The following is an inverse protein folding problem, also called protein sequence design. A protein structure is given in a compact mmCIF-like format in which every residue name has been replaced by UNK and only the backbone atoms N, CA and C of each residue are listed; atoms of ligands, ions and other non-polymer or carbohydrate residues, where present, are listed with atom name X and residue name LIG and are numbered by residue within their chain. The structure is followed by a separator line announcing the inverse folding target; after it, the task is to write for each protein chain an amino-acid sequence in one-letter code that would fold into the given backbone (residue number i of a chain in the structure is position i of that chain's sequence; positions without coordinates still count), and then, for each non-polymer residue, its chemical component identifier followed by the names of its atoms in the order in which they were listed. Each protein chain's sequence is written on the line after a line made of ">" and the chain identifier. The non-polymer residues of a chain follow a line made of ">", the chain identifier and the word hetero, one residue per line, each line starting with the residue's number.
data_IF_921299150973
#
_entry.id   IF_921299150973
#
_cell.length_a   1.000
_cell.length_b   1.000
_cell.length_c   1.000
_cell.angle_alpha   90.00
_cell.angle_beta   90.00
_cell.angle_gamma   90.00
#
_symmetry.space_group_name_H-M   'P 1'
#
loop_
_entity.id
_entity.type
_entity.pdbx_description
1 polymer ?
#
# COMPACT_ATOMS: atom_id res chain seq x y z
N UNK A 1 -35.73 21.36 11.18
CA UNK A 1 -34.59 22.29 11.32
C UNK A 1 -34.77 22.61 12.46
N UNK A 2 -33.70 22.25 13.26
CA UNK A 2 -33.13 22.92 14.60
C UNK A 2 -31.88 23.86 14.15
N UNK A 3 -32.73 25.19 14.75
CA UNK A 3 -31.53 25.75 14.74
C UNK A 3 -30.80 25.45 15.48
N UNK A 4 -29.46 25.56 14.89
CA UNK A 4 -27.74 25.50 15.86
C UNK A 4 -27.66 26.71 16.98
N UNK A 5 -27.93 26.33 17.75
CA UNK A 5 -27.60 27.33 18.92
C UNK A 5 -25.80 27.39 18.86
N UNK A 6 -25.61 28.85 18.87
CA UNK A 6 -24.02 29.05 18.69
C UNK A 6 -23.11 28.73 19.41
N UNK A 7 -22.13 28.11 19.34
CA UNK A 7 -21.20 27.45 20.73
C UNK A 7 -20.35 28.93 21.07
N UNK A 8 -20.92 29.82 22.01
CA UNK A 8 -20.31 30.89 22.17
C UNK A 8 -19.12 30.69 23.47
N UNK A 9 -19.62 29.26 23.70
CA UNK A 9 -18.61 28.88 25.01
C UNK A 9 -16.90 28.69 24.72
N UNK A 10 -16.72 28.27 23.76
CA UNK A 10 -15.35 27.95 22.67
C UNK A 10 -14.18 29.27 22.90
N UNK A 11 -14.68 30.38 22.44
CA UNK A 11 -14.14 31.40 23.04
C UNK A 11 -14.05 32.30 24.01
N UNK A 12 -14.79 32.29 24.41
CA UNK A 12 -14.31 32.54 26.16
C UNK A 12 -13.14 31.58 27.18
N UNK A 13 -13.41 30.58 26.70
CA UNK A 13 -12.45 29.68 27.24
C UNK A 13 -11.13 29.57 27.20
N UNK A 14 -11.01 29.89 25.74
CA UNK A 14 -9.89 30.29 25.16
C UNK A 14 -8.81 31.61 25.58
N UNK A 15 -9.85 32.41 25.45
CA UNK A 15 -9.64 34.53 26.00
C UNK A 15 -9.01 34.34 27.46
N UNK A 16 -9.56 32.99 28.30
CA UNK A 16 -9.37 33.04 29.53
C UNK A 16 -7.96 33.16 30.35
N UNK A 17 -7.13 32.79 29.72
CA UNK A 17 -5.70 32.95 29.79
C UNK A 17 -5.01 34.22 29.55
N UNK A 18 -5.37 35.13 28.36
CA UNK A 18 -5.20 36.08 28.40
C UNK A 18 -5.56 36.75 29.30
N UNK A 19 -7.03 37.13 29.52
CA UNK A 19 -7.54 37.90 30.12
C UNK A 19 -7.22 37.96 31.50
N UNK A 20 -7.05 36.82 32.38
CA UNK A 20 -5.88 36.76 33.59
C UNK A 20 -4.79 37.26 33.69
N UNK A 21 -4.14 36.59 32.37
CA UNK A 21 -2.44 37.54 31.94
C UNK A 21 -2.19 38.92 32.05
N UNK A 22 -3.46 39.74 31.48
CA UNK A 22 -3.43 41.08 31.34
C UNK A 22 -4.32 41.64 32.62
N UNK A 23 -5.04 41.24 33.11
CA UNK A 23 -5.52 41.53 34.79
C UNK A 23 -4.46 41.12 35.57
N UNK A 24 -3.94 40.78 35.81
CA UNK A 24 -2.75 40.22 36.49
C UNK A 24 -1.42 41.30 36.43
N UNK A 25 -0.76 41.59 34.97
CA UNK A 25 -0.18 42.25 35.01
C UNK A 25 -0.73 44.04 34.98
N UNK A 26 -1.96 44.83 34.95
CA UNK A 26 -2.33 45.64 35.52
C UNK A 26 -2.44 46.17 36.99
N UNK A 27 -2.90 44.57 37.89
CA UNK A 27 -2.66 44.59 39.47
C UNK A 27 -0.97 44.69 39.82
N UNK A 28 -0.48 44.03 39.08
CA UNK A 28 0.86 44.30 39.50
C UNK A 28 1.53 45.29 38.85
N UNK A 29 1.09 46.18 38.27
CA UNK A 29 1.89 46.86 37.79
C UNK A 29 1.18 48.28 38.94
N UNK A 30 0.27 48.78 39.59
CA UNK A 30 -0.62 49.15 40.33
C UNK A 30 0.11 48.69 42.00
N UNK A 31 0.24 47.46 42.11
CA UNK A 31 0.99 47.36 42.98
C UNK A 31 2.43 47.86 43.71
N UNK A 32 2.91 47.67 42.23
CA UNK A 32 4.47 48.43 42.20
C UNK A 32 4.99 49.83 42.44
N UNK A 33 3.31 50.81 41.58
CA UNK A 33 3.75 51.98 42.00
C UNK A 33 2.94 52.31 43.09
N UNK A 34 2.91 51.87 43.73
CA UNK A 34 2.21 51.84 45.69
C UNK A 34 3.13 50.94 46.11
N UNK A 35 4.83 50.69 45.73
CA UNK A 35 5.58 50.86 46.59
C UNK A 35 5.74 48.89 47.33
N UNK A 36 4.51 48.16 47.08
CA UNK A 36 4.37 46.79 47.33
C UNK A 36 5.40 46.31 47.19
N UNK A 37 6.32 45.87 47.31
CA UNK A 37 7.55 44.54 46.57
C UNK A 37 6.93 43.58 45.76
N UNK A 38 5.58 43.18 46.46
CA UNK A 38 4.66 42.14 45.55
C UNK A 38 4.43 41.99 44.00
N UNK A 39 4.35 43.53 43.63
CA UNK A 39 4.09 43.99 42.31
C UNK A 39 4.64 43.58 40.97
N UNK A 40 6.47 43.41 41.47
CA UNK A 40 7.59 42.81 40.57
C UNK A 40 6.62 41.29 40.62
N UNK A 41 6.50 40.75 41.02
CA UNK A 41 6.17 39.07 40.97
C UNK A 41 5.10 39.47 40.75
N UNK A 42 3.88 39.82 40.82
CA UNK A 42 2.47 39.51 39.80
C UNK A 42 2.85 39.82 38.14
N UNK A 43 3.59 41.08 37.82
CA UNK A 43 3.97 41.13 36.62
C UNK A 43 4.86 40.22 35.74
N UNK A 44 6.02 39.42 36.58
CA UNK A 44 6.73 38.35 36.29
C UNK A 44 5.76 36.80 35.91
N UNK A 45 4.63 36.61 36.73
CA UNK A 45 3.75 35.48 36.48
C UNK A 45 2.77 35.77 35.56
N UNK A 46 1.98 37.15 34.85
CA UNK A 46 1.29 37.56 34.45
C UNK A 46 1.54 38.10 33.10
N UNK A 47 2.68 38.25 32.59
CA UNK A 47 3.26 38.34 31.13
C UNK A 47 3.83 37.34 30.92
N UNK A 48 4.11 36.18 31.04
CA UNK A 48 3.96 34.69 30.54
C UNK A 48 2.95 34.08 30.28
N UNK A 49 1.56 34.51 31.42
CA UNK A 49 0.65 33.64 31.17
C UNK A 49 -0.52 34.67 29.60
N UNK A 50 -0.18 35.90 29.84
CA UNK A 50 -0.75 36.57 28.26
C UNK A 50 0.04 36.39 27.13
N UNK A 51 1.19 36.19 27.33
CA UNK A 51 2.01 35.69 25.65
C UNK A 51 1.47 34.26 25.47
N UNK A 52 1.11 33.37 26.38
CA UNK A 52 0.30 31.93 26.07
C UNK A 52 -0.76 32.55 25.41
N UNK A 53 -1.45 33.58 26.32
CA UNK A 53 -2.95 33.35 25.83
C UNK A 53 -3.04 33.86 24.60
N UNK A 54 -1.97 34.83 24.20
CA UNK A 54 -1.36 35.71 22.47
C UNK A 54 -1.15 34.36 21.67
N UNK A 55 -0.20 33.43 21.93
CA UNK A 55 0.11 32.75 21.06
C UNK A 55 -1.06 31.52 20.81
N UNK A 56 -2.26 31.20 21.99
CA UNK A 56 -3.31 30.10 21.78
C UNK A 56 -4.18 30.57 20.89
N UNK A 57 -4.51 31.81 20.74
CA UNK A 57 -5.37 33.06 20.11
C UNK A 57 -4.54 33.27 18.27
N UNK A 58 -3.57 33.64 18.50
CA UNK A 58 -2.82 33.57 17.18
C UNK A 58 -2.29 32.33 16.64
N UNK A 59 -2.47 31.06 16.88
CA UNK A 59 -2.11 29.59 16.39
C UNK A 59 -3.62 29.84 15.24
N UNK A 60 -3.85 29.84 14.40
CA UNK A 60 -4.42 29.82 13.49
C UNK A 60 -5.31 28.38 13.62
N UNK A 61 -6.81 28.56 13.61
CA UNK A 61 -7.43 27.66 13.93
C UNK A 61 -7.44 26.32 13.32
N UNK A 62 -6.92 25.52 13.32
CA UNK A 62 -7.03 24.44 12.68
C UNK A 62 -8.66 24.10 12.60
N UNK A 63 -9.05 24.52 11.65
CA UNK A 63 -10.44 24.02 10.98
C UNK A 63 -10.24 22.66 11.11
N UNK A 64 -10.91 22.48 12.62
CA UNK A 64 -11.24 20.92 12.39
C UNK A 64 -12.70 20.62 11.36
N UNK A 65 -12.34 19.75 10.71
CA UNK A 65 -13.29 19.75 9.36
C UNK A 65 -14.42 19.67 9.67
N UNK A 66 -15.34 20.56 8.92
CA UNK A 66 -16.91 21.60 9.72
C UNK A 66 -17.22 19.91 9.77
N UNK A 67 -18.18 19.78 11.21
CA UNK A 67 -18.84 18.63 11.69
C UNK A 67 -19.77 17.87 10.27
N UNK A 68 -19.23 17.36 9.55
CA UNK A 68 -20.64 16.98 8.38
C UNK A 68 -21.73 16.89 9.35
N UNK A 69 -22.90 17.26 9.15
CA UNK A 69 -23.90 17.06 9.64
C UNK A 69 -24.53 15.40 8.32
N UNK A 70 -24.60 14.16 8.90
CA UNK A 70 -25.15 13.14 8.00
C UNK A 70 -26.20 13.21 7.69
N UNK A 71 -26.85 13.52 6.93
CA UNK A 71 -28.50 13.35 6.38
C UNK A 71 -28.45 12.31 5.11
N UNK A 72 -29.13 11.04 5.19
CA UNK A 72 -29.43 10.39 4.44
C UNK A 72 -29.44 8.65 4.51
N UNK A 73 -29.84 7.92 4.20
CA UNK A 73 -30.16 6.68 3.86
C UNK A 73 -29.35 5.97 4.84
N UNK A 74 -29.58 4.55 5.35
CA UNK A 74 -28.36 3.78 6.35
C UNK A 74 -27.56 3.92 5.04
N UNK A 75 -26.05 3.50 5.31
CA UNK A 75 -25.04 3.40 4.56
C UNK A 75 -24.90 1.99 3.93
N UNK A 76 -25.80 1.09 4.69
CA UNK A 76 -25.75 -0.57 4.17
C UNK A 76 -26.72 -0.70 2.77
N UNK A 77 -27.76 0.41 2.79
CA UNK A 77 -28.82 0.29 1.88
C UNK A 77 -27.97 1.02 0.63
N UNK A 78 -27.56 2.45 0.89
CA UNK A 78 -26.81 2.58 -0.48
C UNK A 78 -25.87 2.12 -1.07
N UNK A 79 -24.94 1.02 -0.12
CA UNK A 79 -23.88 0.41 -0.64
C UNK A 79 -24.89 -1.05 -1.05
N UNK A 80 -26.07 -1.77 -0.85
CA UNK A 80 -26.39 -2.55 -1.71
C UNK A 80 -27.01 -1.87 -3.24
N UNK A 81 -27.81 -0.28 -3.66
CA UNK A 81 -27.97 -0.05 -4.37
C UNK A 81 -26.21 -0.58 -5.46
N UNK A 82 -25.10 0.10 -5.00
CA UNK A 82 -24.08 -0.05 -5.77
C UNK A 82 -23.84 -0.95 -5.73
N UNK A 83 -24.26 -2.38 -5.31
CA UNK A 83 -23.59 -3.33 -5.56
C UNK A 83 -24.40 -3.99 -6.95
N UNK A 84 -25.91 -4.26 -6.76
CA UNK A 84 -26.70 -4.49 -7.51
C UNK A 84 -26.26 -3.87 -9.02
N UNK A 85 -25.97 -2.61 -9.62
CA UNK A 85 -25.47 -2.08 -10.48
C UNK A 85 -24.63 -2.59 -11.32
N UNK A 86 -23.56 -2.82 -10.14
CA UNK A 86 -21.98 -3.28 -10.85
C UNK A 86 -21.53 -4.46 -10.87
N UNK A 87 -22.19 -5.51 -10.58
CA UNK A 87 -21.61 -6.60 -10.49
C UNK A 87 -20.28 -7.05 -8.78
N UNK A 88 -21.07 -5.71 -8.01
CA UNK A 88 -19.93 -5.94 -6.77
C UNK A 88 -20.79 -7.27 -5.75
N UNK A 89 -19.55 -7.52 -4.79
CA UNK A 89 -20.49 -8.81 -3.70
C UNK A 89 -20.19 -8.14 -3.06
N UNK A 90 -21.71 -8.82 -1.89
CA UNK A 90 -21.85 -7.83 -0.09
C UNK A 90 -20.89 -9.05 0.61
N UNK A 91 -19.66 -8.80 0.93
CA UNK A 91 -19.34 -9.74 1.86
C UNK A 91 -19.25 -9.02 3.64
N UNK A 92 -20.26 -8.06 3.80
CA UNK A 92 -21.26 -7.89 4.88
C UNK A 92 -21.70 -6.88 4.96
N UNK A 93 -22.78 -6.48 5.63
CA UNK A 93 -23.42 -5.15 5.92
C UNK A 93 -23.19 -4.02 5.35
N UNK A 94 -21.95 -3.99 5.84
CA UNK A 94 -20.95 -2.86 5.88
C UNK A 94 -20.00 -2.98 4.63
N UNK A 95 -19.47 -3.80 3.96
CA UNK A 95 -18.04 -4.14 3.11
C UNK A 95 -18.75 -4.54 1.87
N UNK A 96 -18.00 -4.13 0.69
CA UNK A 96 -18.72 -4.48 -0.47
C UNK A 96 -17.42 -4.91 -1.16
N UNK A 97 -17.13 -5.69 -2.10
CA UNK A 97 -15.80 -5.97 -2.97
C UNK A 97 -16.43 -6.22 -4.29
N UNK A 98 -15.70 -5.90 -5.43
CA UNK A 98 -15.57 -6.61 -6.75
C UNK A 98 -14.42 -5.51 -7.33
N UNK A 99 -14.80 -5.31 -9.58
CA UNK A 99 -14.38 -5.53 -9.88
C UNK A 99 -14.77 -3.69 -10.70
N UNK A 100 -14.12 -2.62 -10.62
CA UNK A 100 -14.34 -1.60 -11.31
C UNK A 100 -13.50 -1.08 -12.21
N UNK A 101 -13.85 -1.42 -13.93
CA UNK A 101 -12.28 -1.30 -14.84
C UNK A 101 -11.81 -1.94 -14.88
N UNK A 102 -11.49 -3.16 -14.50
CA UNK A 102 -10.97 -4.12 -14.24
C UNK A 102 -10.22 -4.20 -12.81
N UNK A 103 -10.26 -3.33 -12.14
CA UNK A 103 -9.31 -2.74 -10.88
C UNK A 103 -10.36 -3.37 -9.26
N UNK A 104 -9.51 -3.97 -8.38
CA UNK A 104 -10.16 -4.32 -7.37
C UNK A 104 -11.13 -2.69 -6.67
N UNK A 105 -12.44 -3.05 -6.47
CA UNK A 105 -12.80 -1.93 -5.71
C UNK A 105 -13.09 -2.83 -4.33
N UNK A 106 -13.19 -1.61 -3.17
CA UNK A 106 -13.51 -2.02 -1.81
C UNK A 106 -14.44 -0.77 -1.48
N UNK A 107 -15.56 -1.01 -0.66
CA UNK A 107 -16.35 -0.07 -0.13
C UNK A 107 -16.82 -0.51 0.90
N UNK A 108 -16.72 0.54 2.02
CA UNK A 108 -16.51 -0.14 3.60
C UNK A 108 -17.29 1.36 4.35
N UNK A 109 -18.37 1.07 4.81
CA UNK A 109 -18.63 1.55 6.10
C UNK A 109 -18.81 1.52 7.57
N UNK A 110 -17.96 2.00 8.57
CA UNK A 110 -17.92 2.15 9.88
C UNK A 110 -19.23 1.96 10.49
N UNK A 111 -19.80 0.66 11.51
CA UNK A 111 -21.28 0.03 11.81
C UNK A 111 -21.76 1.56 12.04
N UNK A 112 -22.77 1.86 10.97
CA UNK A 112 -23.87 3.05 11.15
C UNK A 112 -23.15 4.46 11.28
N UNK A 113 -21.87 4.38 11.10
CA UNK A 113 -21.23 6.02 10.96
C UNK A 113 -20.14 6.47 9.72
N UNK A 114 -20.43 7.22 9.38
CA UNK A 114 -20.48 8.25 7.95
C UNK A 114 -18.49 8.18 8.64
N UNK A 115 -17.48 8.53 7.43
CA UNK A 115 -17.73 8.87 6.10
C UNK A 115 -17.91 7.12 5.56
N UNK A 116 -18.02 6.89 4.53
CA UNK A 116 -18.21 5.84 3.67
C UNK A 116 -16.72 5.87 3.30
N UNK A 117 -15.83 4.83 3.39
CA UNK A 117 -14.34 4.82 2.45
C UNK A 117 -14.69 3.61 0.99
N UNK A 118 -13.98 4.86 0.14
CA UNK A 118 -14.01 4.06 -1.23
C UNK A 118 -12.89 3.54 -1.43
N UNK A 119 -12.17 2.37 -1.88
CA UNK A 119 -11.14 2.22 -2.58
C UNK A 119 -10.85 1.59 -3.66
N UNK A 120 -10.20 1.90 -4.32
CA UNK A 120 -9.63 1.03 -5.51
C UNK A 120 -8.23 1.20 -5.83
N UNK A 121 -7.82 -0.22 -5.83
CA UNK A 121 -6.64 -0.64 -5.87
C UNK A 121 -5.79 -0.69 -7.48
N UNK A 122 -5.04 0.11 -7.72
CA UNK A 122 -4.09 0.20 -8.79
C UNK A 122 -3.93 -0.80 -8.91
N UNK A 123 -3.50 -1.76 -10.53
CA UNK A 123 -3.14 -2.92 -11.27
C UNK A 123 -1.51 -3.46 -10.81
N UNK A 124 -0.51 -2.63 -10.42
CA UNK A 124 0.52 -2.90 -10.27
C UNK A 124 0.45 -1.67 -8.72
N UNK A 125 1.17 -2.24 -7.85
CA UNK A 125 2.03 -1.64 -6.17
C UNK A 125 2.65 -0.71 -7.30
N UNK A 126 2.97 0.89 -7.16
CA UNK A 126 4.24 1.76 -6.80
C UNK A 126 5.29 1.33 -6.11
N UNK A 127 5.30 0.37 -4.98
CA UNK A 127 6.62 0.64 -4.26
C UNK A 127 7.24 1.68 -4.25
N UNK A 128 6.99 3.07 -3.79
CA UNK A 128 7.48 4.07 -3.59
C UNK A 128 7.35 4.48 -2.17
N UNK A 129 6.79 4.13 -1.54
CA UNK A 129 6.40 4.28 0.19
C UNK A 129 5.55 5.28 -0.48
N UNK A 130 4.86 5.30 -1.30
CA UNK A 130 3.98 6.38 -0.93
C UNK A 130 3.01 6.68 -0.43
N UNK A 131 2.70 8.29 0.15
CA UNK A 131 1.43 8.23 1.05
C UNK A 131 1.01 9.93 1.15
N UNK A 132 -0.08 10.10 -0.20
CA UNK A 132 -0.77 11.35 -0.29
C UNK A 132 -2.22 11.46 0.34
N UNK A 133 -1.99 12.28 1.27
CA UNK A 133 -3.39 12.73 2.39
C UNK A 133 -3.79 13.95 2.60
N UNK A 134 -5.04 13.80 2.28
CA UNK A 134 -5.29 15.48 3.04
C UNK A 134 -5.45 15.38 3.99
N UNK A 135 -4.95 17.36 4.02
CA UNK A 135 -5.32 17.70 5.60
C UNK A 135 -3.69 17.08 6.55
N UNK A 136 -3.67 17.34 7.80
CA UNK A 136 -2.37 17.06 8.62
C UNK A 136 -1.83 15.97 9.00
N UNK A 137 -0.32 16.14 9.03
CA UNK A 137 0.59 15.32 8.83
C UNK A 137 0.32 13.67 9.59
N UNK A 138 0.29 12.52 8.86
CA UNK A 138 0.12 11.09 9.97
C UNK A 138 1.45 11.33 10.56
N UNK A 139 0.32 11.14 12.08
CA UNK A 139 1.43 10.76 13.45
C UNK A 139 2.34 9.50 13.43
N UNK A 140 3.56 9.46 13.44
CA UNK A 140 4.43 8.23 12.89
C UNK A 140 5.23 7.77 12.30
N UNK A 141 4.59 8.77 11.10
CA UNK A 141 5.60 8.68 9.44
C UNK A 141 7.12 9.66 9.88
N UNK A 142 8.51 8.79 9.80
CA UNK A 142 9.28 9.52 9.74
C UNK A 142 10.63 10.37 8.46
N UNK A 143 9.35 9.81 7.47
CA UNK A 143 9.66 10.18 6.00
C UNK A 143 9.56 11.76 5.84
N UNK A 144 10.50 12.88 5.62
CA UNK A 144 10.07 13.95 4.99
C UNK A 144 8.72 14.11 3.93
N UNK A 145 8.38 15.03 4.67
CA UNK A 145 7.04 15.24 3.78
C UNK A 145 7.86 16.69 2.42
N UNK A 146 6.91 16.09 1.13
CA UNK A 146 7.65 16.75 0.23
C UNK A 146 6.73 17.59 -0.30
N UNK A 147 6.93 19.26 -1.09
CA UNK A 147 6.35 19.44 -1.59
C UNK A 147 6.54 19.66 -3.11
N UNK A 148 5.40 19.47 -3.66
CA UNK A 148 5.34 19.70 -5.27
C UNK A 148 5.32 21.25 -6.29
N UNK A 149 5.30 21.95 -5.45
CA UNK A 149 5.73 23.31 -6.21
C UNK A 149 4.01 23.87 -6.34
N UNK A 150 3.04 23.15 -6.25
CA UNK A 150 1.73 23.92 -6.39
C UNK A 150 1.13 23.86 -5.44
N UNK A 151 1.00 25.22 -5.07
CA UNK A 151 0.42 25.61 -4.19
C UNK A 151 -0.76 25.87 -3.54
N UNK A 152 -1.73 25.51 -3.98
CA UNK A 152 -3.64 24.82 -3.67
C UNK A 152 -2.85 23.47 -3.32
N UNK A 153 -2.29 22.81 -3.89
CA UNK A 153 -1.97 21.15 -3.51
C UNK A 153 -1.37 21.04 -2.38
N UNK A 154 -0.11 21.83 -2.37
CA UNK A 154 0.91 21.57 -1.46
C UNK A 154 0.08 22.11 0.15
N UNK A 155 -0.89 22.63 0.27
CA UNK A 155 -1.63 23.28 1.17
C UNK A 155 -3.04 22.43 1.90
N UNK A 156 -3.44 21.91 0.87
CA UNK A 156 -4.36 20.78 1.36
C UNK A 156 -4.17 19.53 1.52
N UNK A 157 -2.91 18.85 0.91
CA UNK A 157 -2.05 17.95 0.96
C UNK A 157 -0.60 17.48 1.19
N UNK A 158 -0.84 16.86 2.62
CA UNK A 158 0.69 16.22 2.90
C UNK A 158 1.30 14.82 2.15
N UNK A 159 2.06 15.37 1.33
CA UNK A 159 2.82 13.97 0.37
C UNK A 159 4.04 13.63 1.11
N UNK A 160 4.57 12.07 0.85
CA UNK A 160 5.70 11.80 1.37
C UNK A 160 5.80 10.64 0.81
N UNK A 161 7.29 10.42 0.30
CA UNK A 161 7.91 9.09 0.01
C UNK A 161 9.19 8.84 0.34
N UNK A 162 9.46 7.59 -0.03
CA UNK A 162 10.96 6.78 0.39
C UNK A 162 12.51 8.02 -0.54
N UNK A 163 11.40 8.75 -1.62
CA UNK A 163 12.43 9.30 -2.78
C UNK A 163 11.94 10.09 -3.39
N UNK A 164 11.92 11.69 -2.99
CA UNK A 164 10.90 12.64 -3.01
C UNK A 164 11.21 13.03 -4.85
N UNK A 165 12.39 13.04 -5.58
CA UNK A 165 12.24 12.83 -7.33
C UNK A 165 11.40 12.15 -7.73
N UNK A 166 11.16 10.84 -7.43
CA UNK A 166 10.53 10.12 -8.23
C UNK A 166 8.39 10.79 -8.07
N UNK A 167 8.47 11.09 -6.85
CA UNK A 167 7.12 11.73 -6.41
C UNK A 167 6.72 12.84 -7.56
N UNK A 168 7.81 13.91 -7.77
CA UNK A 168 7.70 14.72 -9.01
C UNK A 168 7.24 13.93 -9.98
N UNK A 169 7.68 12.88 -10.95
CA UNK A 169 7.40 12.40 -11.69
C UNK A 169 6.04 12.09 -11.58
N UNK A 170 5.59 11.23 -10.66
CA UNK A 170 4.60 10.64 -10.81
C UNK A 170 3.10 11.84 -10.18
N UNK A 171 3.27 12.96 -9.50
CA UNK A 171 2.21 13.71 -8.83
C UNK A 171 2.33 14.71 -10.41
N UNK A 172 1.66 14.38 -11.51
CA UNK A 172 1.80 15.45 -12.52
C UNK A 172 0.45 16.26 -12.67
N UNK A 173 0.24 17.40 -12.60
CA UNK A 173 -0.17 18.67 -13.01
C UNK A 173 -1.73 17.74 -12.94
N UNK A 174 -2.03 17.03 -13.96
CA UNK A 174 -3.68 16.63 -14.06
C UNK A 174 -4.21 15.25 -13.19
N UNK A 175 -3.01 14.71 -12.41
CA UNK A 175 -3.31 14.29 -11.00
C UNK A 175 -3.44 14.52 -9.62
N UNK A 176 -2.51 15.86 -9.64
CA UNK A 176 -2.66 16.73 -8.60
C UNK A 176 -4.37 17.57 -8.49
N UNK A 177 -4.99 17.91 -9.71
CA UNK A 177 -6.22 18.48 -9.77
C UNK A 177 -7.57 17.53 -9.77
N UNK A 178 -7.09 16.18 -10.23
CA UNK A 178 -8.19 15.18 -10.03
C UNK A 178 -7.88 14.57 -8.33
N UNK A 179 -6.99 14.72 -7.72
CA UNK A 179 -6.91 14.28 -6.79
C UNK A 179 -7.66 15.77 -5.78
N UNK A 180 -7.39 16.81 -5.87
CA UNK A 180 -7.75 18.37 -5.32
C UNK A 180 -9.72 17.57 -5.26
N UNK A 181 -9.67 17.68 -6.66
CA UNK A 181 -11.23 17.51 -7.09
C UNK A 181 -12.50 16.83 -6.39
N UNK A 182 -11.64 15.31 -6.45
CA UNK A 182 -12.39 13.97 -5.74
C UNK A 182 -11.79 14.37 -4.45
N UNK A 183 -10.99 15.07 -3.46
CA UNK A 183 -10.65 14.85 -2.49
C UNK A 183 -10.48 13.57 -1.82
N UNK A 184 -9.21 12.79 -3.30
CA UNK A 184 -8.97 11.57 -2.57
C UNK A 184 -7.12 11.57 -1.90
N UNK A 185 -7.43 10.37 -1.38
CA UNK A 185 -6.07 10.17 -0.50
C UNK A 185 -5.76 9.14 -1.94
N UNK A 186 -3.96 8.59 -1.81
CA UNK A 186 -3.64 7.60 -2.11
C UNK A 186 -2.62 7.49 -1.61
N UNK A 187 -1.81 6.10 -1.63
CA UNK A 187 -0.58 5.31 -1.52
C UNK A 187 -0.05 4.46 -2.66
N UNK A 188 0.43 3.50 -2.42
CA UNK A 188 1.34 2.66 -3.63
C UNK A 188 0.32 1.11 -3.46
N UNK A 189 -0.62 0.98 -3.38
CA UNK A 189 -1.80 0.01 -3.98
C UNK A 189 -2.89 0.91 -3.68
N UNK A 190 -3.47 1.66 -4.08
CA UNK A 190 -4.73 2.22 -5.03
C UNK A 190 -4.92 3.90 -4.52
N UNK A 191 -6.15 4.39 -4.57
CA UNK A 191 -7.24 5.41 -4.32
C UNK A 191 -7.65 5.14 -3.41
N UNK A 192 -8.36 5.83 -2.47
CA UNK A 192 -8.72 5.92 -1.57
C UNK A 192 -9.35 7.16 -1.16
N UNK A 193 -11.52 7.41 -1.22
CA UNK A 193 -12.01 8.53 -1.01
C UNK A 193 -12.94 8.44 0.15
N UNK A 194 -12.99 9.39 1.33
CA UNK A 194 -14.00 9.10 1.72
C UNK A 194 -15.20 10.01 1.30
N UNK A 195 -16.54 8.96 1.16
CA UNK A 195 -17.44 10.21 0.66
C UNK A 195 -18.22 10.62 2.61
N UNK A 196 -18.77 11.69 2.72
CA UNK A 196 -19.66 12.06 3.57
C UNK A 196 -21.48 12.11 3.24
N UNK A 197 -21.41 11.53 2.39
CA UNK A 197 -23.27 11.46 1.76
C UNK A 197 -23.19 10.04 1.70
N UNK A 198 -24.73 9.63 1.56
CA UNK A 198 -25.76 8.44 1.80
C UNK A 198 -26.32 8.16 0.73
N UNK A 199 -26.31 9.06 -0.56
CA UNK A 199 -27.18 8.42 -1.33
C UNK A 199 -26.14 7.50 -1.98
N UNK A 200 -26.61 6.55 -2.39
CA UNK A 200 -26.40 5.59 -3.35
C UNK A 200 -25.96 5.96 -4.61
N UNK A 201 -26.27 6.54 -5.76
CA UNK A 201 -25.71 7.35 -6.60
C UNK A 201 -24.36 8.04 -6.41
N UNK A 202 -24.12 8.95 -5.40
CA UNK A 202 -22.91 9.95 -4.94
C UNK A 202 -22.27 8.54 -4.98
N UNK A 203 -22.71 7.60 -3.72
CA UNK A 203 -21.36 6.00 -3.70
C UNK A 203 -20.79 5.73 -4.99
N UNK A 204 -21.92 5.25 -6.14
CA UNK A 204 -21.43 4.94 -7.56
C UNK A 204 -20.79 5.70 -7.74
N UNK A 205 -20.73 7.40 -8.27
CA UNK A 205 -20.26 8.07 -8.84
C UNK A 205 -19.14 8.33 -8.48
N UNK A 206 -18.58 8.28 -6.79
CA UNK A 206 -17.59 8.08 -6.34
C UNK A 206 -16.53 6.98 -6.29
N UNK A 207 -17.47 6.04 -6.64
CA UNK A 207 -16.27 4.45 -6.82
C UNK A 207 -15.69 4.99 -8.43
N UNK A 208 -16.56 5.65 -9.60
CA UNK A 208 -16.31 5.97 -10.50
C UNK A 208 -14.82 6.84 -10.66
N UNK A 209 -15.13 7.53 -9.90
CA UNK A 209 -13.96 8.72 -9.92
C UNK A 209 -12.53 8.12 -9.06
N UNK A 210 -13.04 7.24 -8.07
CA UNK A 210 -11.87 6.74 -8.06
C UNK A 210 -11.04 6.02 -8.79
N UNK A 211 -11.68 4.86 -9.50
CA UNK A 211 -11.25 4.24 -10.70
C UNK A 211 -10.58 5.04 -11.68
N UNK A 212 -11.39 6.49 -12.10
CA UNK A 212 -10.52 7.63 -12.63
C UNK A 212 -9.62 7.46 -12.37
N UNK A 213 -9.28 8.19 -11.05
CA UNK A 213 -8.06 8.48 -10.29
C UNK A 213 -6.95 7.51 -10.38
N UNK A 214 -7.33 6.08 -10.05
CA UNK A 214 -6.39 5.28 -10.14
C UNK A 214 -5.45 4.69 -11.16
N UNK A 215 -6.99 4.96 -12.93
CA UNK A 215 -6.21 4.96 -13.85
C UNK A 215 -5.48 5.87 -14.38
N UNK A 216 -5.25 7.15 -14.16
CA UNK A 216 -4.57 8.17 -14.23
C UNK A 216 -3.26 8.13 -12.91
N UNK A 217 -3.20 7.83 -12.13
CA UNK A 217 -1.99 7.19 -11.43
C UNK A 217 -1.15 6.02 -12.22
N UNK A 218 -1.50 5.25 -12.68
CA UNK A 218 -0.82 4.16 -13.09
C UNK A 218 -0.61 4.95 -14.99
N UNK A 219 -1.07 5.48 -15.47
CA UNK A 219 -0.30 6.35 -16.49
C UNK A 219 0.68 7.05 -15.97
N UNK A 220 0.62 7.83 -14.97
CA UNK A 220 1.51 9.12 -14.49
C UNK A 220 3.05 8.17 -13.73
N UNK A 221 2.26 6.60 -13.53
CA UNK A 221 3.80 5.79 -12.96
C UNK A 221 4.51 5.21 -14.29
N UNK A 222 3.93 5.43 -15.60
CA UNK A 222 4.82 4.94 -16.58
C UNK A 222 6.33 5.87 -16.57
N UNK A 223 6.27 7.17 -16.10
CA UNK A 223 6.79 8.40 -16.47
C UNK A 223 7.85 7.76 -15.09
N UNK A 224 7.85 6.96 -13.74
CA UNK A 224 8.03 7.37 -13.00
C UNK A 224 10.01 6.47 -12.76
N UNK A 225 10.96 7.04 -12.86
CA UNK A 225 12.28 6.48 -12.83
C UNK A 225 12.13 5.00 -11.76
N UNK A 226 12.85 3.79 -11.89
CA UNK A 226 12.85 3.12 -11.08
C UNK A 226 13.53 3.41 -9.58
N UNK A 227 13.54 3.29 -8.48
CA UNK A 227 14.19 3.68 -7.20
C UNK A 227 15.42 3.21 -7.33
N UNK A 228 16.43 4.38 -6.65
CA UNK A 228 17.67 4.70 -7.18
C UNK A 228 18.30 3.39 -6.56
N UNK A 229 18.00 2.48 -5.62
CA UNK A 229 18.65 1.61 -5.40
C UNK A 229 18.57 -0.26 -6.12
N UNK A 230 17.64 0.67 -7.31
CA UNK A 230 17.47 -0.55 -8.57
C UNK A 230 18.28 0.27 -9.61
N UNK A 231 18.47 1.29 -9.66
CA UNK A 231 18.97 1.64 -10.92
C UNK A 231 20.20 0.80 -11.74
N UNK A 232 21.17 0.36 -10.98
CA UNK A 232 22.25 -0.60 -11.43
C UNK A 232 21.70 -1.87 -11.57
N UNK A 233 20.64 -2.06 -11.21
CA UNK A 233 19.83 -3.90 -12.12
C UNK A 233 19.09 -3.59 -13.22
N UNK A 234 18.81 -2.49 -13.56
CA UNK A 234 17.87 -2.10 -14.35
C UNK A 234 17.98 -2.35 -16.03
N UNK A 235 19.27 -2.03 -16.39
CA UNK A 235 19.88 -2.50 -18.00
C UNK A 235 19.86 -4.10 -17.95
N UNK A 236 20.39 -4.83 -16.72
CA UNK A 236 20.39 -6.28 -16.82
C UNK A 236 19.14 -6.90 -17.27
N UNK A 237 17.95 -6.65 -16.89
CA UNK A 237 16.34 -6.51 -17.06
C UNK A 237 15.84 -6.49 -17.65
N UNK A 238 16.28 -5.17 -18.09
CA UNK A 238 16.03 -4.83 -19.71
C UNK A 238 16.90 -5.56 -20.91
N UNK A 239 17.92 -5.45 -20.89
CA UNK A 239 18.28 -6.48 -21.67
C UNK A 239 17.86 -8.01 -21.82
N UNK A 240 17.85 -8.35 -20.92
CA UNK A 240 17.18 -9.81 -20.75
C UNK A 240 16.06 -10.05 -21.03
N UNK A 241 14.73 -8.63 -20.75
CA UNK A 241 13.54 -8.58 -21.11
C UNK A 241 13.43 -8.80 -22.89
N UNK A 242 13.99 -7.83 -23.10
CA UNK A 242 14.75 -7.94 -24.54
C UNK A 242 14.68 -9.03 -25.72
N UNK A 243 15.69 -10.05 -25.05
CA UNK A 243 15.78 -11.37 -25.29
C UNK A 243 14.95 -12.14 -25.52
N UNK A 244 14.14 -11.95 -24.22
CA UNK A 244 12.88 -12.67 -24.28
C UNK A 244 11.73 -12.54 -24.72
N UNK A 245 11.54 -11.40 -25.29
CA UNK A 245 10.59 -10.35 -25.74
C UNK A 245 9.11 -10.59 -24.76
N UNK A 246 10.24 -9.73 -23.21
CA UNK A 246 9.01 -9.78 -21.98
C UNK A 246 8.84 -8.44 -22.17
N UNK A 247 7.90 -7.98 -21.94
CA UNK A 247 7.20 -6.37 -21.40
C UNK A 247 7.98 -6.26 -19.75
N UNK A 248 8.28 -4.66 -19.75
CA UNK A 248 8.78 -3.84 -18.68
C UNK A 248 8.10 -3.02 -17.94
N UNK A 249 8.38 -2.45 -16.41
CA UNK A 249 8.18 -1.19 -15.83
C UNK A 249 9.31 -1.06 -15.21
N UNK A 250 9.27 0.33 -15.20
CA UNK A 250 10.53 0.80 -14.15
C UNK A 250 9.65 1.01 -13.23
N UNK A 251 8.52 0.93 -12.74
CA UNK A 251 7.93 1.66 -11.28
C UNK A 251 6.53 1.06 -11.17
N UNK A 252 6.82 -0.15 -10.34
CA UNK A 252 7.53 -0.92 -9.84
C UNK A 252 8.71 -1.61 -10.61
N UNK A 253 10.16 -1.54 -10.32
CA UNK A 253 10.87 -2.21 -11.67
C UNK A 253 10.12 -3.68 -11.94
N UNK A 254 10.00 -3.99 -12.80
CA UNK A 254 9.53 -5.05 -12.75
C UNK A 254 9.90 -5.93 -14.58
N UNK A 255 9.22 -6.82 -14.86
CA UNK A 255 9.24 -7.58 -16.20
C UNK A 255 8.03 -8.85 -16.62
N UNK A 256 7.62 -9.10 -17.67
CA UNK A 256 6.39 -10.20 -17.59
C UNK A 256 6.52 -10.36 -18.56
N UNK A 257 6.02 -11.49 -19.05
CA UNK A 257 5.75 -12.44 -20.61
C UNK A 257 5.64 -13.89 -20.43
N UNK A 258 6.51 -14.11 -21.64
CA UNK A 258 6.08 -15.79 -21.83
C UNK A 258 7.83 -16.11 -21.97
N UNK A 259 7.92 -17.21 -21.47
CA UNK A 259 9.44 -17.63 -21.61
C UNK A 259 9.12 -19.46 -22.07
N UNK A 260 9.57 -19.63 -23.34
CA UNK A 260 9.31 -21.16 -23.82
C UNK A 260 7.74 -21.59 -23.62
N UNK A 261 6.42 -20.44 -23.69
CA UNK A 261 5.10 -20.59 -23.59
C UNK A 261 4.46 -21.09 -22.06
N UNK A 262 5.43 -20.69 -21.13
CA UNK A 262 5.15 -20.48 -19.67
C UNK A 262 5.07 -19.00 -19.35
N UNK A 263 4.06 -18.48 -18.84
CA UNK A 263 3.63 -17.45 -17.98
C UNK A 263 4.81 -17.26 -16.93
N UNK A 264 5.59 -16.09 -17.23
CA UNK A 264 6.80 -15.43 -15.93
C UNK A 264 6.24 -14.05 -15.97
N UNK A 265 7.00 -13.72 -14.39
CA UNK A 265 6.84 -12.56 -13.57
C UNK A 265 8.22 -12.48 -13.01
N UNK A 266 9.06 -11.51 -13.36
CA UNK A 266 9.61 -11.08 -11.68
C UNK A 266 9.25 -9.27 -11.78
N UNK A 267 9.09 -8.90 -10.43
CA UNK A 267 9.16 -7.79 -10.25
C UNK A 267 9.79 -7.27 -8.57
N UNK A 268 10.15 -5.85 -8.40
CA UNK A 268 10.86 -5.57 -7.28
C UNK A 268 9.50 -5.14 -6.25
N UNK A 269 9.61 -5.81 -4.88
CA UNK A 269 8.90 -4.94 -3.97
C UNK A 269 9.60 -4.13 -2.62
N UNK A 270 8.81 -3.51 -1.99
CA UNK A 270 9.26 -2.85 -1.20
C UNK A 270 9.19 -3.25 0.46
N UNK A 271 10.11 -3.71 0.77
CA UNK A 271 9.54 -4.05 2.32
C UNK A 271 9.80 -3.29 3.20
N UNK A 272 10.51 -2.34 3.67
CA UNK A 272 10.35 -1.11 4.12
C UNK A 272 11.29 -0.09 3.67
N UNK A 273 11.64 1.23 4.56
CA UNK A 273 11.70 2.53 4.08
C UNK A 273 13.25 2.10 2.87
N UNK A 274 13.53 2.50 2.00
CA UNK A 274 14.63 2.11 0.66
C UNK A 274 14.89 0.90 0.73
N UNK A 275 14.19 -0.49 1.39
CA UNK A 275 14.49 -1.61 0.90
C UNK A 275 13.55 -2.62 0.41
N UNK A 276 14.15 -3.28 -0.56
CA UNK A 276 13.55 -4.09 -1.60
C UNK A 276 13.93 -5.61 -1.62
N UNK A 277 12.99 -6.54 -1.66
CA UNK A 277 13.36 -7.59 -2.66
C UNK A 277 13.23 -7.94 -4.16
N UNK A 278 12.94 -9.06 -4.60
CA UNK A 278 12.66 -8.91 -5.60
C UNK A 278 11.39 -10.79 -5.70
N UNK A 279 10.25 -10.95 -6.23
CA UNK A 279 9.42 -11.56 -6.42
C UNK A 279 9.13 -12.50 -7.64
N UNK A 280 9.63 -13.33 -8.07
CA UNK A 280 9.64 -14.29 -9.22
C UNK A 280 8.66 -15.35 -9.25
N UNK A 281 7.79 -15.34 -10.51
CA UNK A 281 7.22 -16.25 -10.60
C UNK A 281 7.00 -17.23 -12.39
N UNK A 282 6.71 -18.26 -12.06
CA UNK A 282 6.12 -19.13 -13.30
C UNK A 282 5.24 -19.96 -13.51
N UNK A 283 4.05 -18.89 -14.08
CA UNK A 283 2.92 -20.02 -13.98
C UNK A 283 2.78 -21.50 -14.79
N UNK A 284 2.31 -22.71 -13.94
CA UNK A 284 2.17 -24.00 -14.71
C UNK A 284 1.31 -23.51 -16.05
N UNK A 285 1.61 -24.32 -17.51
CA UNK A 285 0.46 -24.01 -18.58
C UNK A 285 -0.67 -24.17 -18.66
N UNK A 286 -1.32 -25.42 -17.07
CA UNK A 286 -2.08 -25.72 -16.67
C UNK A 286 -1.93 -25.93 -15.29
N UNK A 287 -3.50 -25.35 -14.44
CA UNK A 287 -3.03 -26.06 -13.11
C UNK A 287 -3.06 -27.61 -12.98
N UNK A 288 -1.93 -28.37 -12.08
CA UNK A 288 -2.04 -29.72 -11.76
C UNK A 288 -2.98 -30.42 -11.19
N UNK A 289 -3.92 -29.61 -10.44
CA UNK A 289 -4.96 -30.57 -9.37
C UNK A 289 -4.18 -31.47 -8.43
N UNK A 290 -3.03 -31.58 -8.12
CA UNK A 290 -2.66 -32.60 -7.83
C UNK A 290 -1.97 -32.43 -6.09
N UNK A 291 -2.84 -31.38 -5.20
CA UNK A 291 -2.56 -30.50 -4.07
C UNK A 291 -0.73 -30.40 -3.82
N UNK A 292 -0.29 -30.09 -5.00
CA UNK A 292 1.07 -29.79 -5.00
C UNK A 292 1.45 -28.63 -3.88
N UNK A 293 2.26 -28.55 -2.81
CA UNK A 293 3.00 -28.24 -1.91
C UNK A 293 4.08 -28.02 -1.73
N UNK A 294 4.67 -27.27 -2.11
CA UNK A 294 6.11 -27.19 -2.20
C UNK A 294 6.45 -26.10 -1.18
N UNK A 295 7.49 -25.91 -0.06
CA UNK A 295 8.24 -24.81 0.98
C UNK A 295 9.04 -25.04 1.71
N UNK A 296 10.22 -24.13 1.68
CA UNK A 296 11.23 -23.89 2.32
C UNK A 296 11.23 -25.12 3.93
N UNK A 297 12.10 -26.09 4.09
CA UNK A 297 11.80 -27.19 5.69
C UNK A 297 12.31 -25.88 7.08
N UNK A 298 12.69 -24.93 6.69
CA UNK A 298 12.97 -23.90 7.83
C UNK A 298 11.66 -22.86 8.22
N UNK A 299 10.66 -22.83 7.04
CA UNK A 299 9.69 -22.19 7.40
C UNK A 299 8.51 -23.28 7.98
N UNK A 300 8.70 -24.04 7.66
CA UNK A 300 7.95 -25.15 8.67
C UNK A 300 8.24 -25.01 10.40
N UNK A 301 7.00 -24.98 10.93
CA UNK A 301 7.49 -24.67 12.86
C UNK A 301 7.67 -26.35 12.39
N UNK A 302 8.46 -27.46 13.66
CA UNK A 302 8.75 -28.16 13.83
C UNK A 302 7.19 -29.31 13.83
N UNK A 303 6.27 -28.91 13.99
CA UNK A 303 4.86 -29.30 13.69
C UNK A 303 4.23 -28.88 12.21
N UNK A 304 4.60 -28.34 11.33
CA UNK A 304 4.13 -28.45 9.61
C UNK A 304 5.01 -29.12 8.80
N UNK A 305 6.08 -30.39 9.56
CA UNK A 305 6.46 -30.57 8.25
C UNK A 305 6.03 -31.73 7.95
N UNK A 306 4.53 -31.24 7.18
CA UNK A 306 3.53 -32.61 6.58
C UNK A 306 3.98 -32.72 5.52
N UNK A 307 4.76 -33.53 4.84
CA UNK A 307 4.88 -34.08 3.28
C UNK A 307 6.10 -35.17 3.69
N UNK A 308 5.83 -36.15 2.98
CA UNK A 308 6.50 -37.46 2.38
C UNK A 308 7.78 -37.16 2.26
N UNK A 309 8.96 -38.01 2.78
CA UNK A 309 10.12 -37.23 1.97
C UNK A 309 10.47 -38.51 0.80
N UNK A 310 10.93 -37.31 -0.35
CA UNK A 310 11.27 -37.69 -1.61
C UNK A 310 12.19 -39.07 -2.52
N UNK A 311 13.08 -38.73 -0.87
CA UNK A 311 14.11 -40.04 -1.49
C UNK A 311 15.40 -39.41 -1.60
N UNK A 312 15.48 -38.15 -1.63
CA UNK A 312 16.56 -37.08 -1.80
C UNK A 312 17.26 -36.03 -0.69
N UNK A 313 18.56 -36.86 -0.19
CA UNK A 313 18.48 -36.63 1.44
C UNK A 313 18.89 -34.88 1.38
N UNK A 314 19.28 -34.62 0.44
CA UNK A 314 20.14 -32.87 0.02
C UNK A 314 18.41 -32.33 -0.25
N UNK A 315 17.50 -32.54 -0.93
CA UNK A 315 16.30 -31.70 -0.70
C UNK A 315 15.49 -32.02 0.41
N UNK A 316 14.94 -32.76 0.81
CA UNK A 316 14.11 -33.26 2.07
C UNK A 316 14.66 -32.68 3.05
N UNK A 317 15.90 -32.10 3.02
CA UNK A 317 16.62 -31.16 4.42
C UNK A 317 16.49 -29.80 4.11
N UNK A 318 16.44 -29.73 3.10
CA UNK A 318 15.75 -27.84 2.41
C UNK A 318 14.45 -27.38 2.31
N UNK A 319 13.82 -28.91 1.59
CA UNK A 319 12.12 -28.44 1.20
C UNK A 319 11.44 -29.41 1.61
N UNK A 320 10.13 -28.85 2.17
CA UNK A 320 8.81 -29.99 2.31
C UNK A 320 7.78 -29.96 0.94
N UNK A 321 7.72 -31.09 0.49
CA UNK A 321 6.90 -30.94 -0.58
C UNK A 321 6.17 -32.41 -0.11
N UNK A 322 4.71 -31.95 -0.79
CA UNK A 322 3.37 -32.63 -0.38
C UNK A 322 2.73 -32.46 -1.36
N UNK A 323 1.65 -33.73 -2.01
CA UNK A 323 0.77 -33.83 -2.62
C UNK A 323 -0.85 -34.82 -1.99
N UNK A 324 -1.53 -34.57 -2.88
CA UNK A 324 -2.54 -35.23 -2.36
C UNK A 324 -2.48 -36.83 -2.41
N UNK A 325 -1.65 -37.63 -3.01
CA UNK A 325 -1.10 -38.90 -3.58
C UNK A 325 0.30 -38.59 -3.15
N UNK A 326 0.77 -38.96 -2.42
CA UNK A 326 2.56 -39.35 -2.16
C UNK A 326 3.55 -39.83 -2.66
N UNK A 327 2.63 -40.91 -3.53
CA UNK A 327 3.53 -41.00 -4.74
C UNK A 327 3.84 -40.28 -5.84
N UNK A 328 2.99 -39.66 -6.06
CA UNK A 328 2.94 -38.25 -6.74
C UNK A 328 4.29 -36.87 -6.66
N UNK A 329 4.43 -36.79 -5.48
CA UNK A 329 5.27 -36.27 -4.58
C UNK A 329 6.87 -36.21 -5.87
N UNK A 330 7.05 -37.63 -5.57
CA UNK A 330 8.45 -37.69 -6.19
C UNK A 330 8.68 -37.59 -7.68
N UNK A 331 7.11 -38.06 -8.42
CA UNK A 331 7.22 -38.00 -9.42
C UNK A 331 7.21 -36.73 -10.48
N UNK A 332 6.33 -35.67 -9.55
CA UNK A 332 6.54 -34.75 -10.15
C UNK A 332 7.90 -33.79 -9.95
N UNK A 333 8.05 -33.83 -9.13
CA UNK A 333 9.39 -33.53 -9.18
C UNK A 333 10.64 -34.54 -8.85
N UNK A 334 11.25 -34.68 -10.37
CA UNK A 334 12.30 -35.53 -10.67
C UNK A 334 13.30 -35.55 -9.73
N UNK A 335 14.16 -36.41 -10.29
CA UNK A 335 15.90 -36.26 -10.13
C UNK A 335 16.31 -34.78 -10.42
N UNK A 336 16.38 -34.68 -11.25
CA UNK A 336 16.95 -33.48 -12.30
C UNK A 336 16.12 -32.43 -11.79
N UNK A 337 14.66 -31.99 -11.28
CA UNK A 337 13.54 -31.01 -10.72
C UNK A 337 14.24 -30.93 -9.70
N UNK A 338 14.93 -31.70 -8.50
CA UNK A 338 15.52 -31.60 -7.49
C UNK A 338 16.66 -30.77 -7.58
N UNK A 339 17.38 -31.65 -8.44
CA UNK A 339 18.90 -31.17 -8.84
C UNK A 339 18.63 -29.41 -8.66
N UNK A 340 17.53 -29.39 -10.07
CA UNK A 340 17.90 -27.48 -10.45
C UNK A 340 16.85 -26.74 -8.68
N UNK A 341 15.93 -27.46 -8.49
CA UNK A 341 15.34 -26.62 -7.22
C UNK A 341 16.91 -26.49 -6.04
N UNK A 342 17.36 -27.04 -6.26
CA UNK A 342 18.97 -27.15 -4.87
C UNK A 342 19.65 -25.87 -5.66
N UNK A 343 19.89 -25.98 -6.95
CA UNK A 343 20.71 -24.92 -7.54
C UNK A 343 20.23 -23.42 -7.34
N UNK A 344 18.93 -23.55 -7.51
CA UNK A 344 18.01 -22.45 -7.33
C UNK A 344 18.15 -21.70 -5.67
N UNK A 345 18.14 -22.88 -5.12
CA UNK A 345 18.55 -22.27 -3.15
C UNK A 345 19.54 -21.70 -2.86
N UNK A 346 20.50 -22.63 -3.59
CA UNK A 346 22.18 -22.68 -3.41
C UNK A 346 22.20 -20.68 -3.99
N UNK A 347 21.83 -20.56 -5.07
CA UNK A 347 21.70 -19.00 -5.65
C UNK A 347 21.74 -18.48 -4.65
N UNK A 348 20.30 -18.63 -3.61
CA UNK A 348 20.19 -17.70 -2.37
C UNK A 348 18.47 -17.29 -2.87
N UNK A 349 17.61 -18.05 -3.93
CA UNK A 349 16.48 -17.85 -4.07
C UNK A 349 15.47 -18.93 -2.97
N UNK A 350 14.46 -18.32 -2.36
CA UNK A 350 13.61 -19.16 -1.23
C UNK A 350 12.29 -19.32 -1.93
N UNK A 351 12.48 -20.64 -2.73
CA UNK A 351 11.33 -21.41 -3.16
C UNK A 351 10.10 -21.56 -3.16
N UNK A 352 9.12 -21.40 -3.13
CA UNK A 352 7.89 -21.88 -3.43
C UNK A 352 7.14 -23.21 -4.12
N UNK A 353 5.68 -23.62 -4.01
CA UNK A 353 5.00 -24.12 -5.45
C UNK A 353 4.15 -24.75 -4.64
N UNK A 354 2.60 -24.21 -5.87
CA UNK A 354 1.63 -25.14 -5.53
C UNK A 354 0.90 -25.70 -6.43
N UNK A 355 -0.14 -25.59 -6.99
CA UNK A 355 -0.87 -26.34 -8.14
C UNK A 355 -1.04 -25.29 -9.01
N UNK A 356 -0.61 -24.03 -9.04
CA UNK A 356 -0.57 -23.03 -9.95
C UNK A 356 0.83 -22.37 -10.61
N UNK A 357 1.57 -22.83 -9.78
CA UNK A 357 3.35 -22.60 -10.54
C UNK A 357 4.39 -22.29 -9.68
N UNK A 358 5.21 -21.78 -9.85
CA UNK A 358 6.12 -21.63 -8.47
C UNK A 358 6.69 -19.69 -8.33
N UNK A 359 6.78 -19.59 -7.51
CA UNK A 359 6.91 -18.29 -6.82
C UNK A 359 8.65 -18.35 -5.87
N UNK A 360 9.80 -17.15 -6.03
CA UNK A 360 10.49 -17.32 -5.31
C UNK A 360 10.96 -15.73 -4.88
N UNK A 361 11.49 -16.00 -3.71
CA UNK A 361 11.70 -14.64 -3.19
C UNK A 361 13.38 -14.43 -3.30
N UNK A 362 13.66 -13.55 -3.63
CA UNK A 362 14.89 -12.97 -3.76
C UNK A 362 15.39 -11.41 -2.89
N UNK A 363 16.70 -11.73 -1.91
CA UNK A 363 17.02 -10.62 -1.58
C UNK A 363 17.57 -9.57 -2.03
N UNK A 364 17.72 -8.52 -2.14
CA UNK A 364 18.02 -7.29 -3.04
C UNK A 364 19.58 -7.41 -2.56
N UNK A 365 20.89 -7.58 -3.64
CA UNK A 365 21.93 -6.65 -3.62
C UNK A 365 22.26 -6.81 -4.94
N UNK A 366 22.96 -5.46 -4.70
CA UNK A 366 23.22 -4.24 -5.81
C UNK A 366 23.70 -5.15 -6.53
N UNK A 367 24.94 -5.69 -6.12
CA UNK A 367 26.38 -6.56 -7.08
C UNK A 367 26.01 -7.86 -7.68
N UNK A 368 24.68 -8.45 -7.51
CA UNK A 368 23.93 -9.91 -8.24
C UNK A 368 23.19 -9.13 -9.30
N UNK A 369 23.13 -8.93 -10.00
CA UNK A 369 22.33 -7.91 -11.21
C UNK A 369 21.85 -8.95 -11.83
N UNK A 370 22.37 -9.78 -11.96
CA UNK A 370 21.95 -10.89 -13.27
C UNK A 370 21.08 -12.47 -12.37
N UNK A 371 20.83 -12.42 -10.98
CA UNK A 371 20.25 -13.27 -10.64
C UNK A 371 18.85 -13.47 -10.91
N UNK A 372 18.06 -12.10 -10.59
CA UNK A 372 17.31 -12.31 -10.90
C UNK A 372 16.37 -12.72 -12.78
N UNK A 373 17.30 -11.97 -13.96
CA UNK A 373 17.41 -12.77 -14.96
C UNK A 373 17.62 -14.05 -15.12
N UNK A 374 18.62 -14.85 -14.29
CA UNK A 374 19.13 -16.50 -13.90
C UNK A 374 17.96 -16.83 -14.00
N UNK A 375 17.31 -16.53 -12.24
CA UNK A 375 16.24 -17.48 -11.62
C UNK A 375 15.30 -17.66 -12.60
N UNK A 376 14.49 -16.03 -13.17
CA UNK A 376 13.40 -15.88 -13.78
C UNK A 376 13.36 -17.27 -14.98
N UNK A 377 14.76 -17.37 -15.82
CA UNK A 377 14.30 -18.54 -16.77
C UNK A 377 14.27 -19.83 -16.17
N UNK A 378 15.66 -20.05 -14.90
CA UNK A 378 15.68 -21.54 -14.34
C UNK A 378 14.17 -21.97 -14.13
N UNK A 379 13.21 -20.81 -13.43
CA UNK A 379 12.05 -21.18 -12.58
C UNK A 379 11.16 -21.58 -13.94
N UNK A 380 11.08 -20.72 -15.20
CA UNK A 380 10.65 -21.69 -15.99
C UNK A 380 10.63 -23.13 -16.74
N UNK A 381 12.23 -23.13 -16.95
CA UNK A 381 12.58 -24.37 -17.04
C UNK A 381 11.78 -25.34 -16.39
N UNK A 382 12.37 -25.30 -14.80
CA UNK A 382 11.29 -25.91 -14.03
C UNK A 382 10.12 -26.30 -13.75
N UNK A 383 9.25 -25.20 -14.23
CA UNK A 383 7.83 -25.29 -14.85
C UNK A 383 7.15 -25.94 -15.36
N UNK A 384 8.12 -26.03 -16.60
CA UNK A 384 7.92 -26.59 -17.80
C UNK A 384 8.22 -28.16 -17.47
N UNK A 385 9.56 -28.45 -16.73
CA UNK A 385 9.50 -29.95 -16.28
C UNK A 385 8.32 -30.74 -15.33
N UNK A 386 8.27 -29.88 -14.57
CA UNK A 386 6.59 -30.22 -13.60
C UNK A 386 5.65 -30.42 -14.51
N UNK A 387 5.67 -29.39 -15.18
CA UNK A 387 4.10 -30.01 -16.17
C UNK A 387 4.35 -30.89 -17.09
N UNK A 388 5.43 -31.45 -17.38
CA UNK A 388 5.76 -32.53 -18.45
C UNK A 388 5.22 -33.61 -17.73
N UNK A 389 6.28 -33.88 -16.54
CA UNK A 389 5.83 -34.97 -15.33
C UNK A 389 4.64 -35.01 -14.91
N UNK A 390 3.95 -34.46 -14.76
CA UNK A 390 2.28 -34.32 -14.58
C UNK A 390 1.86 -34.93 -15.40
N UNK A 391 2.04 -34.67 -16.62
CA UNK A 391 1.32 -35.62 -18.24
C UNK A 391 2.17 -37.06 -18.27
N UNK A 392 3.00 -36.91 -18.26
CA UNK A 392 3.17 -38.77 -18.15
C UNK A 392 3.34 -39.37 -17.09
N UNK A 393 2.89 -38.75 -16.13
CA UNK A 393 2.11 -39.45 -14.51
C UNK A 393 1.06 -38.86 -14.50
N UNK A 394 -0.33 -39.53 -14.97
CA UNK A 394 -1.76 -38.95 -14.86
C UNK A 394 -2.15 -39.33 -13.17
N UNK A 395 -2.93 -38.79 -12.89
CA UNK A 395 -3.82 -39.09 -11.31
C UNK A 395 -3.99 -40.65 -11.73
N UNK A 396 -3.55 -41.31 -10.37
CA UNK A 396 -4.31 -42.42 -10.24
C UNK A 396 -5.89 -42.19 -9.66
N UNK A 397 -7.00 -42.84 -10.77
CA UNK A 397 -8.09 -42.52 -10.27
C UNK A 397 -9.25 -43.35 -9.47
#
# INVERSE_FOLDING_TARGET
>A
MQEAKPRASSLVVRALPLIFGLTALATGVALNETGISLGRTVILVGLPLALVGLIVIALPRKQLPAKVVYSGVPPAEAIAAATERWGLTVESPHRVRGRVRGRHAEITASKGRWPVRIYVAVQRPLDMGLTVQRGAKVPGDARKEHKTGDMAFDRDYCVRADETPRVDSLLTPRLREQLLSAHASLDDDGVEILLGESNGEAVIDTVRLAGWVASELERASVKVPPAEALVGTREAWLSFAQEQKLATADTPLSMWGTIEGVEVQARSVRDSFRNFHFELSAAFPQPLGRGLSLKPASSATQFDRTGEPVGHPAFDKNFSLSTTDSVDAARLVGPETRLALLDLRDAGLQLRADDEGLWAWVGFKPTEVDQVPHGLRRLAQIALRIAGNAERFPPNG
#
